data_IF_553578188013
#
_entry.id   IF_553578188013
#
_cell.length_a   1.000
_cell.length_b   1.000
_cell.length_c   1.000
_cell.angle_alpha   90.00
_cell.angle_beta   90.00
_cell.angle_gamma   90.00
#
_symmetry.space_group_name_H-M   'P 1'
#
loop_
_entity.id
_entity.type
_entity.pdbx_description
1 polymer ?
#
# COMPACT_ATOMS: atom_id res chain seq x y z
N UNK A 1 -5.47 -21.93 -20.50
CA UNK A 1 -4.43 -21.86 -20.81
C UNK A 1 -3.70 -20.81 -19.46
N UNK A 2 -2.85 -20.50 -18.65
CA UNK A 2 -2.64 -20.13 -17.92
C UNK A 2 -2.58 -18.62 -17.72
N UNK A 3 -2.18 -17.89 -19.38
CA UNK A 3 -2.96 -16.53 -19.29
C UNK A 3 -4.15 -16.28 -19.18
N UNK A 4 -5.28 -17.11 -20.03
CA UNK A 4 -6.47 -17.08 -19.57
C UNK A 4 -6.67 -17.19 -18.37
N UNK A 5 -6.58 -17.79 -17.73
CA UNK A 5 -6.69 -17.95 -15.66
C UNK A 5 -6.38 -16.78 -15.40
N UNK A 6 -5.32 -16.05 -15.75
CA UNK A 6 -4.69 -14.83 -15.77
C UNK A 6 -5.65 -13.70 -15.94
N UNK A 7 -5.97 -13.64 -17.29
CA UNK A 7 -6.88 -12.36 -17.23
C UNK A 7 -8.70 -12.73 -16.75
N UNK A 8 -9.06 -14.06 -16.24
CA UNK A 8 -10.29 -14.39 -15.32
C UNK A 8 -10.04 -13.77 -14.02
N UNK A 9 -8.49 -13.68 -13.64
CA UNK A 9 -8.20 -13.25 -12.49
C UNK A 9 -8.25 -11.90 -12.27
N UNK A 10 -8.15 -11.24 -13.14
CA UNK A 10 -7.43 -9.36 -13.40
C UNK A 10 -9.42 -9.28 -13.08
N UNK A 11 -9.89 -9.41 -14.26
CA UNK A 11 -11.45 -9.41 -14.85
C UNK A 11 -12.28 -9.48 -13.41
N UNK A 12 -12.35 -10.87 -12.38
CA UNK A 12 -13.08 -10.72 -11.52
C UNK A 12 -12.77 -9.70 -10.42
N UNK A 13 -11.93 -9.44 -10.04
CA UNK A 13 -10.87 -8.79 -9.10
C UNK A 13 -10.87 -7.40 -9.29
N UNK A 14 -11.15 -6.90 -10.75
CA UNK A 14 -11.36 -5.72 -11.20
C UNK A 14 -12.29 -5.06 -10.31
N UNK A 15 -13.45 -5.23 -10.22
CA UNK A 15 -14.30 -4.26 -9.22
C UNK A 15 -13.52 -3.49 -7.81
N UNK A 16 -14.03 -1.91 -7.84
CA UNK A 16 -13.25 -0.65 -7.02
C UNK A 16 -12.23 -0.58 -7.63
N UNK A 17 -11.26 -1.02 -8.34
CA UNK A 17 -10.13 -0.32 -9.40
C UNK A 17 -10.46 0.67 -9.85
N UNK A 18 -9.62 1.99 -10.38
CA UNK A 18 -9.75 3.05 -10.74
C UNK A 18 -8.66 4.30 -10.80
N UNK A 19 -8.70 4.68 -11.77
CA UNK A 19 -7.67 6.00 -12.25
C UNK A 19 -8.12 6.74 -11.96
N UNK A 20 -7.60 8.11 -11.57
CA UNK A 20 -7.83 9.64 -11.61
C UNK A 20 -7.85 9.72 -13.19
N UNK A 21 -8.36 10.97 -13.65
CA UNK A 21 -8.41 11.42 -15.17
C UNK A 21 -6.94 11.25 -14.97
N UNK A 22 -6.29 11.40 -16.32
CA UNK A 22 -5.01 11.38 -17.18
C UNK A 22 -4.76 12.54 -17.71
N UNK A 23 -5.94 13.43 -18.27
CA UNK A 23 -6.18 15.11 -18.02
C UNK A 23 -5.19 15.75 -16.65
N UNK A 24 -5.25 15.32 -15.54
CA UNK A 24 -5.03 16.11 -14.82
C UNK A 24 -3.01 15.55 -14.39
N UNK A 25 -2.36 14.85 -15.53
CA UNK A 25 -1.33 15.09 -15.86
C UNK A 25 -0.68 16.16 -16.47
N UNK A 26 -1.71 16.57 -17.07
CA UNK A 26 -1.60 17.58 -17.97
C UNK A 26 -1.28 19.25 -17.13
N UNK A 27 -2.29 19.40 -15.99
CA UNK A 27 -3.09 20.18 -14.78
C UNK A 27 -1.91 20.67 -13.87
N UNK A 28 -1.34 19.16 -13.55
CA UNK A 28 -0.38 19.36 -12.65
C UNK A 28 1.13 19.75 -13.05
N UNK A 29 1.67 19.36 -14.74
CA UNK A 29 2.65 19.44 -15.12
C UNK A 29 3.43 20.87 -15.05
N UNK A 30 2.67 22.05 -15.00
CA UNK A 30 3.31 23.46 -14.38
C UNK A 30 3.70 23.22 -13.28
N UNK A 31 3.21 22.86 -12.07
CA UNK A 31 3.91 22.76 -10.67
C UNK A 31 4.91 21.68 -10.56
N UNK A 32 4.66 20.30 -10.90
CA UNK A 32 6.15 19.94 -11.05
C UNK A 32 7.10 20.26 -11.91
N UNK A 33 6.55 21.47 -13.37
CA UNK A 33 8.39 21.78 -13.40
C UNK A 33 8.88 23.58 -12.18
N UNK A 34 7.61 23.70 -10.92
CA UNK A 34 8.09 24.90 -9.85
C UNK A 34 9.06 23.91 -9.07
N UNK A 35 7.86 22.52 -8.78
CA UNK A 35 8.61 21.77 -7.95
C UNK A 35 10.17 21.66 -7.89
N UNK A 36 10.42 21.44 -8.89
CA UNK A 36 12.08 20.84 -9.45
C UNK A 36 13.20 22.44 -9.81
N UNK A 37 12.65 23.45 -9.81
CA UNK A 37 13.39 25.00 -10.27
C UNK A 37 13.36 25.10 -8.92
N UNK A 38 12.52 24.88 -7.61
CA UNK A 38 12.67 25.66 -6.24
C UNK A 38 13.65 24.33 -5.38
N UNK A 39 13.43 22.76 -5.94
CA UNK A 39 14.77 22.02 -5.24
C UNK A 39 16.05 22.58 -6.05
N UNK A 40 16.21 22.88 -7.49
CA UNK A 40 17.14 23.03 -7.90
C UNK A 40 17.75 24.60 -7.15
N UNK A 41 17.02 25.40 -6.91
CA UNK A 41 17.49 26.47 -6.06
C UNK A 41 18.03 26.10 -4.59
N UNK A 42 17.84 25.21 -4.15
CA UNK A 42 18.54 24.72 -2.83
C UNK A 42 19.27 23.59 -3.12
N UNK A 43 19.67 23.73 -4.16
CA UNK A 43 20.78 22.61 -4.58
C UNK A 43 20.23 20.87 -4.34
N UNK A 44 19.34 20.73 -4.57
CA UNK A 44 18.23 19.38 -4.04
C UNK A 44 18.15 18.83 -2.95
N UNK A 45 18.49 19.96 -1.70
CA UNK A 45 18.81 19.34 -0.37
C UNK A 45 16.76 19.93 -0.04
N UNK A 46 16.23 19.35 0.62
CA UNK A 46 14.86 19.98 1.05
C UNK A 46 14.88 19.81 2.78
N UNK A 47 15.18 21.60 2.81
CA UNK A 47 15.52 21.83 4.15
C UNK A 47 14.05 22.61 4.36
N UNK A 48 13.80 23.10 5.68
CA UNK A 48 12.73 24.04 5.98
C UNK A 48 12.20 24.69 4.91
N UNK A 49 13.41 25.86 4.73
CA UNK A 49 13.09 27.02 3.72
C UNK A 49 12.76 26.26 2.19
N UNK A 50 13.17 25.64 1.73
CA UNK A 50 12.61 25.04 0.44
C UNK A 50 11.43 24.33 0.59
N UNK A 51 10.82 23.74 1.50
CA UNK A 51 9.46 23.52 1.34
C UNK A 51 8.15 24.12 2.03
N UNK A 52 8.63 25.26 2.85
CA UNK A 52 8.21 26.50 3.10
C UNK A 52 7.57 27.13 1.84
N UNK A 53 8.62 27.32 0.93
CA UNK A 53 8.70 28.23 -0.73
C UNK A 53 7.73 26.89 -1.71
N UNK A 54 8.14 25.74 -1.57
CA UNK A 54 7.24 24.14 -2.48
C UNK A 54 5.55 25.17 -1.96
N UNK A 55 5.03 25.03 -0.45
CA UNK A 55 3.83 24.86 -0.06
C UNK A 55 3.25 25.85 -0.65
N UNK A 56 3.84 27.56 0.22
CA UNK A 56 3.50 28.73 -0.48
C UNK A 56 3.29 28.78 -2.15
N UNK A 57 4.03 27.97 -3.18
CA UNK A 57 3.85 27.92 -3.86
C UNK A 57 2.34 27.08 -4.65
N UNK A 58 2.62 26.09 -3.51
CA UNK A 58 1.45 24.87 -4.05
C UNK A 58 0.18 25.90 -3.99
N UNK A 59 0.25 26.39 -2.41
CA UNK A 59 -1.01 26.70 -2.38
C UNK A 59 -1.64 27.67 -3.59
N UNK A 60 -1.02 28.33 -4.06
CA UNK A 60 -0.75 29.65 -5.43
C UNK A 60 -1.64 28.58 -6.20
N UNK A 61 -0.85 27.98 -6.62
CA UNK A 61 -1.38 26.64 -8.14
C UNK A 61 -2.70 26.22 -7.60
N UNK A 62 -2.82 25.47 -6.60
CA UNK A 62 -4.18 25.06 -6.31
C UNK A 62 -5.28 25.82 -5.78
N UNK A 63 -5.06 27.20 -5.82
CA UNK A 63 -6.01 28.49 -5.84
C UNK A 63 -6.58 29.00 -7.35
N UNK A 64 -5.27 28.80 -8.13
CA UNK A 64 -5.59 29.60 -9.87
C UNK A 64 -5.97 28.59 -10.46
N UNK A 65 -6.13 26.97 -10.13
CA UNK A 65 -6.45 25.88 -10.79
C UNK A 65 -7.67 24.98 -10.15
N UNK A 66 -8.43 26.13 -9.15
CA UNK A 66 -9.45 25.09 -8.38
C UNK A 66 -10.03 24.72 -9.18
N UNK A 67 -10.66 24.82 -10.34
CA UNK A 67 -11.68 24.65 -11.21
C UNK A 67 -11.09 23.09 -12.00
N UNK A 68 -10.12 23.11 -12.21
CA UNK A 68 -9.04 22.01 -13.55
C UNK A 68 -9.10 20.75 -12.32
N UNK A 69 -8.82 21.20 -11.02
CA UNK A 69 -8.18 20.00 -10.04
C UNK A 69 -9.36 19.24 -9.43
N UNK A 70 -10.43 19.10 -9.99
CA UNK A 70 -11.39 18.05 -9.66
C UNK A 70 -11.45 17.07 -10.33
N UNK A 71 -11.13 16.03 -9.04
CA UNK A 71 -10.54 14.63 -9.46
C UNK A 71 -11.99 13.76 -9.90
N UNK A 72 -12.31 13.39 -11.10
CA UNK A 72 -13.17 12.13 -12.08
C UNK A 72 -11.92 11.27 -11.87
N UNK A 73 -12.92 10.30 -11.09
CA UNK A 73 -12.43 8.37 -10.77
C UNK A 73 -12.93 8.24 -12.55
N UNK A 74 -11.63 7.25 -12.64
CA UNK A 74 -12.35 6.63 -14.22
C UNK A 74 -11.84 5.11 -13.37
N UNK A 75 -13.24 4.57 -13.60
CA UNK A 75 -13.50 2.77 -12.96
C UNK A 75 -13.00 2.28 -14.63
N UNK A 76 -11.82 0.94 -13.54
CA UNK A 76 -10.90 0.09 -14.43
C UNK A 76 -11.84 -1.06 -15.33
N UNK A 77 -13.24 -1.37 -14.68
CA UNK A 77 -13.94 -1.99 -15.90
C UNK A 77 -14.35 -0.80 -16.75
N UNK A 78 -14.30 0.22 -17.22
CA UNK A 78 -15.56 0.62 -17.68
C UNK A 78 -14.44 1.33 -18.92
N UNK A 79 -13.02 1.42 -18.53
CA UNK A 79 -12.38 2.11 -19.45
C UNK A 79 -10.97 1.70 -19.86
N UNK A 80 -10.77 0.43 -19.26
CA UNK A 80 -9.55 -0.49 -19.57
C UNK A 80 -9.70 -0.97 -20.97
N UNK A 81 -9.31 -0.99 -22.02
CA UNK A 81 -9.39 -1.65 -22.89
C UNK A 81 -8.56 -3.58 -22.93
N UNK A 82 -9.25 -4.17 -23.45
CA UNK A 82 -8.79 -5.37 -24.02
C UNK A 82 -7.21 -6.23 -24.04
N UNK A 83 -7.24 -4.82 -25.31
CA UNK A 83 -5.52 -4.88 -25.76
C UNK A 83 -4.85 -4.34 -24.21
N UNK A 84 -5.19 -3.58 -23.78
CA UNK A 84 -4.24 -2.88 -22.41
C UNK A 84 -4.62 -4.12 -21.27
N UNK A 85 -5.15 -4.59 -21.23
CA UNK A 85 -4.93 -6.28 -20.04
C UNK A 85 -4.65 -7.23 -20.70
N UNK A 86 -4.35 -7.62 -21.92
CA UNK A 86 -3.55 -8.40 -22.70
C UNK A 86 -2.60 -8.28 -22.70
N UNK A 87 -1.53 -6.69 -22.73
CA UNK A 87 -0.36 -6.49 -22.94
C UNK A 87 0.23 -6.32 -21.27
N UNK A 88 -0.65 -6.46 -20.76
CA UNK A 88 0.19 -6.62 -19.30
C UNK A 88 -0.05 -7.84 -18.67
N UNK A 89 -0.73 -9.12 -18.71
CA UNK A 89 -0.43 -10.05 -19.35
C UNK A 89 0.86 -10.54 -19.87
N UNK A 90 1.09 -10.13 -21.03
CA UNK A 90 2.29 -11.04 -21.66
C UNK A 90 3.06 -10.28 -20.95
N UNK A 91 3.54 -8.75 -20.56
CA UNK A 91 4.48 -8.52 -19.90
C UNK A 91 5.10 -8.95 -18.34
N UNK A 92 3.83 -9.48 -17.73
CA UNK A 92 3.88 -10.00 -16.14
C UNK A 92 4.36 -11.74 -16.12
N UNK A 93 3.95 -12.39 -17.56
CA UNK A 93 4.42 -13.74 -17.95
C UNK A 93 6.03 -13.72 -18.21
N UNK A 94 6.48 -12.93 -19.28
CA UNK A 94 7.66 -12.75 -19.47
C UNK A 94 8.63 -12.04 -18.49
N UNK A 95 7.95 -11.40 -17.32
CA UNK A 95 8.91 -11.23 -16.27
C UNK A 95 8.90 -11.88 -15.55
N UNK A 96 7.85 -12.75 -15.25
CA UNK A 96 7.60 -13.94 -14.09
C UNK A 96 8.94 -14.85 -14.94
N UNK A 97 8.30 -15.61 -15.85
CA UNK A 97 9.29 -16.62 -16.47
C UNK A 97 11.11 -16.24 -16.56
N UNK A 98 11.04 -15.19 -16.81
CA UNK A 98 12.70 -14.72 -16.70
C UNK A 98 13.63 -14.81 -15.78
N UNK A 99 12.85 -14.55 -14.60
CA UNK A 99 12.96 -14.11 -13.09
C UNK A 99 13.75 -15.36 -12.26
N UNK A 100 15.03 -15.55 -12.54
CA UNK A 100 15.70 -16.88 -11.62
C UNK A 100 14.91 -17.04 -10.26
N UNK A 101 14.79 -16.08 -9.49
CA UNK A 101 14.25 -15.58 -8.30
C UNK A 101 12.81 -16.29 -8.28
N UNK A 102 12.38 -16.23 -9.04
CA UNK A 102 10.42 -16.38 -8.69
C UNK A 102 9.66 -17.26 -10.01
N UNK A 103 10.37 -17.75 -10.80
CA UNK A 103 10.10 -18.39 -11.92
C UNK A 103 9.47 -19.49 -11.66
N UNK A 104 9.34 -20.30 -10.59
CA UNK A 104 9.05 -21.40 -9.94
C UNK A 104 8.02 -20.51 -8.63
N UNK A 105 7.62 -19.68 -8.37
CA UNK A 105 6.50 -19.47 -7.33
C UNK A 105 5.43 -19.80 -7.89
N UNK A 106 4.51 -19.57 -6.67
CA UNK A 106 3.09 -20.40 -7.24
C UNK A 106 2.21 -19.37 -8.03
N UNK A 107 1.43 -20.22 -9.01
CA UNK A 107 0.29 -19.04 -10.00
C UNK A 107 -0.19 -17.80 -9.09
N UNK A 108 -0.89 -18.29 -7.93
CA UNK A 108 -1.42 -17.80 -6.69
C UNK A 108 -0.25 -16.80 -6.71
N UNK A 109 0.61 -16.77 -6.36
CA UNK A 109 1.54 -15.38 -5.83
C UNK A 109 2.20 -15.02 -6.84
N UNK A 110 2.27 -15.24 -8.19
CA UNK A 110 1.98 -14.91 -9.70
C UNK A 110 0.68 -13.78 -9.97
N UNK A 111 -0.23 -14.11 -9.61
CA UNK A 111 -1.74 -13.67 -9.78
C UNK A 111 -1.54 -12.46 -8.78
N UNK A 112 -1.22 -12.33 -7.18
CA UNK A 112 -1.26 -11.50 -6.59
C UNK A 112 -0.26 -10.35 -6.55
N UNK A 113 0.99 -11.00 -7.22
CA UNK A 113 1.67 -10.08 -6.68
C UNK A 113 2.92 -9.70 -7.58
N UNK A 114 2.62 -10.16 -9.07
CA UNK A 114 3.53 -9.84 -10.20
C UNK A 114 2.53 -9.52 -11.37
N UNK A 115 1.82 -9.90 -11.43
CA UNK A 115 -0.05 -9.69 -12.61
C UNK A 115 -0.14 -8.22 -12.58
N UNK A 116 -0.37 -8.17 -11.26
CA UNK A 116 -1.44 -6.50 -11.17
C UNK A 116 -1.16 -5.37 -12.24
N UNK A 117 -2.03 -4.96 -12.86
CA UNK A 117 -1.57 -4.06 -13.49
C UNK A 117 -1.38 -2.72 -12.47
N UNK A 118 -2.43 -2.72 -11.63
CA UNK A 118 -2.64 -1.26 -10.80
C UNK A 118 -1.97 -1.85 -9.43
N UNK A 119 -1.16 -1.22 -9.00
CA UNK A 119 -0.46 -0.86 -7.37
C UNK A 119 -1.28 -0.57 -6.29
N UNK A 120 -2.00 0.59 -6.78
CA UNK A 120 -2.83 1.86 -5.83
C UNK A 120 -3.92 2.58 -6.65
N UNK A 121 -5.56 2.54 -6.15
CA UNK A 121 -6.32 3.23 -6.94
C UNK A 121 -5.63 4.53 -7.11
N UNK A 122 -6.21 5.47 -8.08
CA UNK A 122 -5.98 6.82 -8.46
C UNK A 122 -4.77 6.87 -9.48
N UNK A 123 -3.78 6.19 -9.07
CA UNK A 123 -2.93 6.12 -10.66
C UNK A 123 -2.97 5.82 -11.91
N UNK A 124 -2.44 6.24 -12.59
CA UNK A 124 -2.82 6.10 -14.02
C UNK A 124 -1.86 4.86 -14.75
N UNK A 125 -2.49 4.26 -15.49
CA UNK A 125 -1.29 3.47 -15.82
C UNK A 125 -0.62 3.82 -17.12
N UNK A 126 0.44 3.59 -17.06
CA UNK A 126 1.31 4.09 -18.26
C UNK A 126 2.24 3.26 -18.86
N UNK A 127 3.08 3.55 -19.35
CA UNK A 127 4.12 2.45 -19.96
C UNK A 127 5.31 1.92 -18.98
N UNK A 128 5.40 2.10 -17.42
CA UNK A 128 6.08 2.26 -16.40
C UNK A 128 6.71 0.81 -16.58
N UNK A 129 5.89 0.00 -16.38
CA UNK A 129 6.20 -1.81 -16.75
C UNK A 129 7.38 -1.71 -17.64
N UNK A 130 6.76 -1.70 -19.04
CA UNK A 130 7.63 -1.81 -19.59
C UNK A 130 8.89 -1.45 -20.15
N UNK A 131 9.02 -0.47 -19.49
CA UNK A 131 10.13 0.86 -19.33
C UNK A 131 11.30 0.17 -18.58
N UNK A 132 10.50 -0.23 -16.74
CA UNK A 132 11.37 -1.08 -16.13
C UNK A 132 12.00 -2.27 -16.37
N UNK A 133 11.30 -2.96 -17.20
CA UNK A 133 11.13 -4.35 -17.60
C UNK A 133 12.51 -4.35 -18.57
N UNK A 134 12.70 -3.30 -19.51
CA UNK A 134 13.76 -3.37 -20.57
C UNK A 134 14.95 -2.42 -20.17
N UNK A 135 15.12 -2.33 -18.90
CA UNK A 135 15.92 -1.62 -18.36
C UNK A 135 16.69 -2.19 -17.41
N UNK A 136 16.05 -3.20 -16.87
CA UNK A 136 16.44 -3.81 -15.31
C UNK A 136 16.12 -5.55 -15.71
N UNK A 137 15.61 -6.16 -16.82
CA UNK A 137 15.60 -7.55 -16.63
C UNK A 137 16.32 -7.82 -16.58
N UNK A 138 17.57 -8.04 -16.76
CA UNK A 138 19.04 -8.66 -17.62
C UNK A 138 19.41 -9.06 -16.18
N UNK A 139 19.24 -8.43 -15.79
CA UNK A 139 20.09 -8.44 -13.90
C UNK A 139 19.44 -9.69 -12.80
N UNK A 140 17.91 -9.83 -13.71
CA UNK A 140 17.31 -11.38 -12.68
C UNK A 140 17.45 -12.53 -13.79
N UNK A 141 18.02 -12.63 -14.64
CA UNK A 141 17.97 -13.71 -15.60
C UNK A 141 19.02 -14.52 -15.23
N UNK A 142 20.05 -13.85 -14.32
CA UNK A 142 21.03 -14.80 -13.44
C UNK A 142 21.39 -14.24 -12.52
N UNK A 143 21.47 -15.53 -11.15
CA UNK A 143 21.66 -14.71 -9.87
C UNK A 143 22.91 -13.92 -9.94
N UNK A 144 24.15 -13.85 -10.53
CA UNK A 144 25.26 -12.98 -10.43
C UNK A 144 26.24 -13.55 -9.07
N UNK A 145 26.08 -14.67 -8.55
CA UNK A 145 26.20 -14.81 -6.99
C UNK A 145 25.46 -14.19 -6.27
N UNK A 146 24.39 -13.37 -6.19
CA UNK A 146 23.22 -12.77 -5.29
C UNK A 146 22.39 -13.74 -4.80
N UNK A 147 21.84 -13.54 -3.51
CA UNK A 147 21.06 -13.86 -3.12
C UNK A 147 19.41 -12.84 -3.96
N UNK A 148 18.54 -12.98 -3.10
CA UNK A 148 16.91 -11.86 -3.88
C UNK A 148 17.13 -11.24 -2.73
N UNK A 149 17.87 -11.13 -1.30
CA UNK A 149 17.47 -9.73 -0.98
C UNK A 149 18.84 -9.20 -1.61
N UNK A 150 19.81 -9.28 -1.77
CA UNK A 150 21.13 -8.43 -2.71
C UNK A 150 20.81 -7.92 -3.95
N UNK A 151 19.86 -8.86 -5.01
CA UNK A 151 19.40 -8.56 -5.68
C UNK A 151 18.39 -7.21 -5.92
N UNK A 152 17.45 -7.56 -4.76
CA UNK A 152 16.53 -6.59 -4.66
C UNK A 152 17.15 -5.36 -3.79
N UNK A 153 17.91 -5.35 -3.71
CA UNK A 153 18.86 -3.94 -2.85
C UNK A 153 19.25 -3.33 -4.32
N UNK A 154 20.13 -3.92 -5.22
CA UNK A 154 20.92 -3.79 -6.00
C UNK A 154 20.20 -2.96 -6.86
N UNK A 155 18.93 -3.66 -7.07
CA UNK A 155 18.04 -2.60 -7.88
C UNK A 155 17.40 -1.82 -7.45
N UNK A 156 16.43 -1.61 -5.99
CA UNK A 156 16.09 -0.28 -5.14
C UNK A 156 16.86 0.53 -5.15
N UNK A 157 18.42 0.23 -4.83
CA UNK A 157 19.86 0.97 -4.85
C UNK A 157 19.37 2.40 -5.72
N UNK A 158 19.39 2.03 -7.29
CA UNK A 158 19.48 2.95 -8.00
C UNK A 158 18.12 4.00 -7.88
N UNK A 159 17.28 4.13 -7.00
CA UNK A 159 16.31 5.05 -6.88
C UNK A 159 16.26 5.27 -5.37
N UNK A 160 17.63 5.35 -4.58
CA UNK A 160 17.30 5.52 -3.15
C UNK A 160 17.45 7.32 -3.00
N UNK A 161 17.39 7.97 -3.92
CA UNK A 161 17.22 9.66 -4.04
C UNK A 161 15.89 9.67 -4.12
N UNK A 162 14.67 8.84 -4.03
CA UNK A 162 13.36 9.30 -3.76
C UNK A 162 13.39 9.10 -2.21
N UNK A 163 13.04 10.04 -1.60
CA UNK A 163 13.47 10.26 -0.08
C UNK A 163 11.94 10.28 0.58
N UNK A 164 11.98 10.50 2.22
CA UNK A 164 10.27 10.55 2.68
C UNK A 164 10.34 12.04 2.63
N UNK A 165 8.93 12.15 2.07
CA UNK A 165 8.81 13.66 2.43
C UNK A 165 8.52 14.36 3.89
N UNK A 166 9.69 14.94 3.94
CA UNK A 166 9.07 15.64 5.20
C UNK A 166 7.47 16.42 5.73
N UNK A 167 7.50 16.71 6.83
CA UNK A 167 5.97 17.38 7.25
C UNK A 167 5.40 18.79 6.72
N UNK A 168 6.31 19.19 6.42
CA UNK A 168 6.50 20.62 6.06
C UNK A 168 6.62 20.97 4.49
N UNK A 169 6.71 19.88 3.57
CA UNK A 169 6.23 19.73 2.31
C UNK A 169 4.58 19.24 2.15
N UNK A 170 4.10 19.82 1.15
CA UNK A 170 2.81 19.84 1.08
C UNK A 170 2.75 18.23 -0.09
N UNK A 171 1.61 17.84 0.21
CA UNK A 171 1.63 16.21 -0.40
C UNK A 171 0.88 16.54 -1.59
N UNK A 172 2.19 16.76 -2.32
CA UNK A 172 1.87 16.72 -4.15
C UNK A 172 1.11 15.81 -4.72
N UNK A 173 -0.10 15.16 -5.20
CA UNK A 173 -0.55 14.66 -6.53
C UNK A 173 1.36 13.29 -7.23
N UNK A 174 0.91 12.58 -7.21
CA UNK A 174 1.56 11.77 -7.94
C UNK A 174 0.33 10.47 -8.55
N UNK A 175 0.61 10.99 -10.34
CA UNK A 175 -0.40 9.64 -10.78
C UNK A 175 0.28 8.78 -11.59
N UNK A 176 1.57 8.82 -11.69
CA UNK A 176 2.37 7.71 -12.46
C UNK A 176 3.72 7.61 -11.70
N UNK A 177 4.52 6.84 -11.98
CA UNK A 177 6.00 6.11 -11.48
C UNK A 177 6.91 7.76 -12.28
N UNK A 178 6.75 8.05 -13.42
CA UNK A 178 7.29 8.73 -14.43
C UNK A 178 7.51 9.75 -13.19
N UNK A 179 6.37 10.61 -12.77
CA UNK A 179 5.94 11.85 -11.91
C UNK A 179 6.87 11.56 -10.72
N UNK A 180 7.03 9.98 -10.28
CA UNK A 180 7.46 9.90 -8.94
C UNK A 180 9.12 10.08 -8.78
N UNK A 181 9.42 9.38 -10.19
CA UNK A 181 11.45 9.53 -10.47
C UNK A 181 11.25 11.11 -10.46
N UNK A 182 10.27 12.09 -10.93
CA UNK A 182 10.96 13.32 -11.11
C UNK A 182 10.83 14.50 -9.68
N UNK A 183 9.39 13.99 -9.48
CA UNK A 183 9.27 14.73 -7.72
C UNK A 183 10.42 13.80 -6.41
N UNK A 184 11.09 12.69 -6.42
CA UNK A 184 11.63 12.10 -5.62
C UNK A 184 11.44 12.46 -4.07
N UNK A 185 10.32 12.46 -3.92
CA UNK A 185 9.76 12.60 -2.61
C UNK A 185 8.11 12.25 -2.35
N UNK A 186 8.09 11.41 -1.49
CA UNK A 186 6.53 11.05 -1.34
C UNK A 186 6.47 10.50 -0.01
N UNK A 187 5.29 9.87 0.54
CA UNK A 187 4.56 8.83 1.53
C UNK A 187 5.17 7.38 1.61
N UNK A 188 5.30 7.10 2.61
CA UNK A 188 5.79 5.52 2.52
C UNK A 188 4.86 4.40 1.81
N UNK A 189 3.51 4.96 1.78
CA UNK A 189 2.74 4.30 0.70
C UNK A 189 2.93 4.46 -0.56
N UNK A 190 3.37 6.22 -1.49
CA UNK A 190 4.14 6.11 -2.55
C UNK A 190 5.32 5.24 -2.67
N UNK A 191 5.76 5.72 -1.56
CA UNK A 191 7.08 4.41 -2.35
C UNK A 191 6.88 2.82 -2.27
N UNK A 192 6.01 2.72 -0.68
CA UNK A 192 5.40 0.83 -1.73
C UNK A 192 4.88 0.73 -2.64
N UNK A 193 4.51 1.18 -3.30
CA UNK A 193 3.34 0.94 -4.68
C UNK A 193 4.66 1.13 -5.71
N UNK A 194 5.55 2.45 -5.57
CA UNK A 194 6.61 2.36 -6.63
C UNK A 194 7.58 1.10 -6.74
N UNK A 195 8.01 0.97 -5.35
CA UNK A 195 8.70 -0.20 -5.35
C UNK A 195 8.19 -1.67 -5.84
N UNK A 196 6.45 -1.71 -5.38
CA UNK A 196 6.18 -3.05 -5.90
C UNK A 196 5.79 -2.65 -7.22
N UNK A 197 5.71 -1.97 -8.12
CA UNK A 197 5.69 -1.47 -9.61
C UNK A 197 7.37 -1.85 -10.39
N UNK A 198 7.81 -1.60 -9.88
CA UNK A 198 8.95 -2.11 -9.90
C UNK A 198 10.23 -2.92 -9.94
N UNK A 199 9.76 -3.76 -9.04
CA UNK A 199 10.16 -5.23 -8.55
C UNK A 199 9.41 -6.48 -9.81
N UNK A 200 7.57 -5.90 -9.81
CA UNK A 200 7.48 -6.72 -10.55
C UNK A 200 7.06 -6.77 -11.55
N UNK A 201 7.81 -5.15 -12.05
CA UNK A 201 8.02 -5.37 -13.46
C UNK A 201 9.65 -5.92 -14.28
N UNK A 202 10.13 -6.41 -13.13
CA UNK A 202 11.12 -7.40 -13.69
C UNK A 202 11.02 -8.98 -13.35
N UNK A 203 9.57 -9.25 -12.54
CA UNK A 203 9.12 -10.36 -12.20
C UNK A 203 9.06 -11.00 -10.94
N UNK A 204 10.00 -10.03 -10.05
CA UNK A 204 9.74 -10.09 -8.34
C UNK A 204 8.20 -10.10 -8.02
N UNK A 205 8.05 -11.10 -7.35
CA UNK A 205 6.32 -10.90 -6.90
C UNK A 205 6.55 -10.16 -5.39
N UNK A 206 6.23 -8.71 -4.86
CA UNK A 206 6.33 -7.82 -4.39
C UNK A 206 4.99 -7.66 -3.82
N UNK A 207 4.76 -7.23 -2.50
CA UNK A 207 3.25 -6.57 -1.76
C UNK A 207 3.63 -5.76 -1.18
N UNK A 208 2.80 -4.72 0.02
CA UNK A 208 2.56 -3.85 0.66
C UNK A 208 2.26 -4.42 1.47
N UNK A 209 2.47 -4.72 2.70
CA UNK A 209 2.09 -4.67 4.31
C UNK A 209 2.22 -3.10 4.86
N UNK A 210 1.03 -3.33 5.97
CA UNK A 210 0.75 -2.15 6.29
C UNK A 210 -0.19 -2.31 8.21
N UNK A 211 0.63 -1.06 8.60
CA UNK A 211 -0.27 -1.38 9.94
C UNK A 211 -1.03 0.17 10.08
N UNK A 212 -2.81 0.29 10.15
CA UNK A 212 -3.19 1.14 9.80
C UNK A 212 -2.89 2.47 11.22
N UNK A 213 -2.73 2.00 11.90
CA UNK A 213 -2.63 3.00 13.23
C UNK A 213 -0.78 2.28 13.93
N UNK A 214 -0.29 2.69 15.16
CA UNK A 214 0.50 2.02 15.79
C UNK A 214 -0.35 2.25 16.65
N UNK A 215 -0.07 1.11 17.88
CA UNK A 215 -0.73 0.79 19.27
C UNK A 215 -0.38 1.82 20.48
N UNK A 216 0.71 2.71 20.16
CA UNK A 216 1.32 2.90 21.08
C UNK A 216 1.99 4.51 20.71
N UNK A 217 1.74 5.18 19.50
CA UNK A 217 2.30 6.07 18.82
C UNK A 217 1.16 6.94 17.99
N UNK A 218 1.08 8.04 17.11
CA UNK A 218 0.29 8.44 16.19
C UNK A 218 0.74 8.20 14.59
N UNK A 219 -0.22 8.15 13.97
CA UNK A 219 -0.02 7.46 12.46
C UNK A 219 -0.03 6.31 12.53
N UNK A 220 0.04 5.77 10.78
CA UNK A 220 0.32 4.07 10.21
C UNK A 220 1.80 4.25 10.03
N UNK A 221 1.78 2.93 9.29
CA UNK A 221 3.15 2.82 8.10
C UNK A 221 2.70 1.82 7.47
N UNK A 222 3.40 1.94 6.22
CA UNK A 222 3.64 1.35 5.11
C UNK A 222 4.51 0.68 4.46
N UNK A 223 5.37 -0.76 4.38
CA UNK A 223 6.63 -1.20 3.88
C UNK A 223 6.16 -2.01 3.27
N UNK A 224 6.98 -2.68 2.44
CA UNK A 224 7.30 -3.65 1.30
C UNK A 224 7.23 -4.79 1.69
N UNK A 225 7.12 -5.77 1.05
CA UNK A 225 7.68 -7.59 1.37
C UNK A 225 7.84 -7.84 -0.22
N UNK A 226 8.99 -8.93 -0.63
CA UNK A 226 9.19 -9.91 -1.48
C UNK A 226 8.80 -11.01 -1.03
N UNK A 227 8.08 -11.81 -1.66
CA UNK A 227 7.56 -13.19 -1.88
C UNK A 227 8.61 -14.10 -2.35
N UNK A 228 8.99 -15.34 -1.45
CA UNK A 228 9.92 -16.10 -2.35
C UNK A 228 9.62 -17.47 -1.60
N UNK A 229 8.92 -18.26 -2.54
CA UNK A 229 8.94 -19.84 -2.48
C UNK A 229 7.39 -19.50 -1.07
N UNK A 230 6.85 -19.20 -1.12
CA UNK A 230 5.82 -18.93 -0.45
C UNK A 230 6.08 -18.28 1.44
N UNK A 231 7.60 -18.02 1.20
CA UNK A 231 7.94 -16.89 2.34
C UNK A 231 8.01 -15.47 2.15
N UNK A 232 7.74 -14.82 3.19
CA UNK A 232 7.42 -12.92 2.79
C UNK A 232 9.04 -12.33 3.69
N UNK A 233 9.81 -12.07 3.09
CA UNK A 233 10.40 -10.98 3.40
C UNK A 233 10.29 -9.59 3.41
N UNK A 234 9.73 -9.04 4.72
CA UNK A 234 9.79 -7.58 4.85
C UNK A 234 10.58 -6.67 4.67
N UNK A 235 10.30 -5.63 4.22
CA UNK A 235 12.14 -4.55 4.03
C UNK A 235 11.17 -3.27 4.14
N UNK A 236 12.11 -1.84 4.57
CA UNK A 236 11.57 -0.70 4.75
C UNK A 236 11.60 0.19 3.23
N UNK A 237 10.90 0.63 2.67
CA UNK A 237 10.43 1.37 1.34
C UNK A 237 11.32 2.36 1.22
N UNK A 238 11.67 2.96 1.99
CA UNK A 238 12.75 4.06 1.84
C UNK A 238 14.08 3.52 2.08
N UNK A 239 15.22 3.92 1.43
CA UNK A 239 16.51 3.46 1.25
C UNK A 239 16.93 3.47 2.74
N UNK A 240 17.54 2.35 3.57
CA UNK A 240 18.29 2.26 4.87
C UNK A 240 19.11 1.11 4.21
N UNK A 241 20.46 1.01 5.51
CA UNK A 241 21.31 0.15 4.78
C UNK A 241 20.66 -1.05 6.06
N UNK A 242 19.77 -0.60 7.66
CA UNK A 242 19.22 -2.22 7.49
C UNK A 242 17.61 -2.31 7.23
N UNK A 243 17.32 -1.94 6.28
CA UNK A 243 16.23 -2.24 5.51
C UNK A 243 15.54 -3.44 5.94
N UNK A 244 15.95 -4.44 6.04
CA UNK A 244 15.60 -5.73 5.90
C UNK A 244 14.97 -5.85 7.44
N UNK A 245 15.35 -5.59 8.46
CA UNK A 245 15.46 -5.30 9.99
C UNK A 245 13.52 -5.58 10.32
N UNK A 246 12.59 -5.56 9.33
CA UNK A 246 11.30 -5.24 10.01
C UNK A 246 10.69 -6.08 10.95
N UNK A 247 10.83 -7.20 10.22
CA UNK A 247 9.70 -9.00 10.78
C UNK A 247 10.79 -8.69 12.30
N UNK A 248 12.17 -8.80 12.45
CA UNK A 248 13.33 -8.72 13.54
C UNK A 248 12.67 -7.37 15.10
N UNK A 249 12.77 -6.80 14.33
CA UNK A 249 12.37 -5.08 15.02
C UNK A 249 10.95 -5.70 15.79
N UNK A 250 10.12 -5.70 15.29
CA UNK A 250 8.69 -6.00 16.00
C UNK A 250 8.80 -7.45 16.50
N UNK A 251 9.35 -8.20 16.50
CA UNK A 251 9.52 -9.62 17.29
C UNK A 251 10.53 -9.69 18.43
N UNK A 252 11.35 -8.88 18.44
CA UNK A 252 12.67 -8.60 19.73
C UNK A 252 12.27 -8.29 20.77
N UNK A 253 11.84 -8.71 21.64
CA UNK A 253 11.68 -7.82 23.18
C UNK A 253 13.14 -7.51 24.01
N UNK A 254 13.84 -7.91 23.24
CA UNK A 254 15.66 -7.56 23.68
C UNK A 254 15.69 -6.14 23.20
N UNK A 255 14.96 -6.00 21.58
CA UNK A 255 15.30 -4.18 20.85
C UNK A 255 14.87 -3.37 21.46
N UNK A 256 16.09 -2.87 22.43
CA UNK A 256 15.91 -1.63 23.21
C UNK A 256 15.66 0.00 22.29
N UNK A 257 15.89 -0.25 21.11
CA UNK A 257 16.18 0.92 20.22
C UNK A 257 14.77 1.88 20.18
N UNK A 258 14.79 3.12 20.00
CA UNK A 258 13.58 3.91 19.53
C UNK A 258 12.37 3.14 18.68
N UNK A 259 12.88 2.13 17.83
CA UNK A 259 12.05 1.43 16.65
C UNK A 259 11.73 0.22 17.46
N UNK A 260 12.49 -0.26 18.45
CA UNK A 260 11.24 -1.74 19.45
C UNK A 260 10.40 -1.25 20.13
N UNK A 261 10.25 -0.03 20.11
CA UNK A 261 9.20 0.20 21.46
C UNK A 261 7.93 0.43 19.87
N UNK A 262 7.90 0.05 18.83
CA UNK A 262 6.51 0.02 18.43
C UNK A 262 5.43 -0.74 18.34
N UNK A 263 4.20 -0.66 18.75
CA UNK A 263 2.96 -1.49 18.81
C UNK A 263 1.98 -1.71 18.05
N UNK A 264 2.17 -3.26 17.06
CA UNK A 264 1.39 -3.35 15.92
C UNK A 264 0.50 -4.32 16.60
N UNK A 265 -0.87 -3.61 16.45
CA UNK A 265 -2.10 -3.93 16.80
C UNK A 265 -2.90 -4.56 15.94
N UNK A 266 -2.59 -4.37 14.45
CA UNK A 266 -2.33 -5.23 13.14
C UNK A 266 -1.89 -5.12 12.01
N UNK A 267 -1.47 -6.38 10.74
CA UNK A 267 -1.01 -5.90 10.23
C UNK A 267 -1.36 -6.70 8.82
N UNK A 268 -2.04 -5.73 7.91
CA UNK A 268 -2.43 -6.21 6.55
C UNK A 268 -1.70 -6.17 5.29
N UNK A 269 -1.51 -7.34 4.59
CA UNK A 269 -1.28 -7.16 3.38
C UNK A 269 -1.94 -6.36 2.09
N UNK A 270 -1.74 -5.79 1.24
CA UNK A 270 -2.35 -5.52 0.05
C UNK A 270 -2.48 -6.51 -0.93
N UNK A 271 -4.12 -6.89 -1.59
CA UNK A 271 -3.85 -8.02 -2.61
C UNK A 271 -4.54 -7.20 -3.95
N UNK A 272 -4.82 -7.81 -4.88
CA UNK A 272 -5.20 -7.48 -6.38
C UNK A 272 -6.64 -8.33 -6.22
N UNK A 273 -6.58 -9.67 -5.17
CA UNK A 273 -7.95 -10.38 -5.02
C UNK A 273 -8.77 -9.61 -4.15
N UNK A 274 -10.17 -9.31 -3.90
CA UNK A 274 -11.38 -9.00 -3.02
C UNK A 274 -11.63 -10.27 -2.15
N UNK A 275 -11.86 -9.75 -1.03
CA UNK A 275 -11.98 -10.84 -0.03
C UNK A 275 -12.89 -10.66 0.62
N UNK A 276 -13.80 -11.33 0.41
CA UNK A 276 -15.96 -11.13 0.43
C UNK A 276 -15.84 -11.24 1.83
N UNK A 277 -14.94 -11.29 3.07
CA UNK A 277 -15.18 -11.50 4.27
C UNK A 277 -15.84 -10.77 4.97
N UNK A 278 -16.56 -10.04 6.62
CA UNK A 278 -16.37 -9.19 7.52
C UNK A 278 -18.01 -7.80 6.82
N UNK A 279 -18.20 -7.04 7.45
CA UNK A 279 -19.29 -6.72 7.48
C UNK A 279 -19.45 -5.69 6.05
N UNK A 280 -18.37 -5.61 4.93
CA UNK A 280 -18.72 -5.11 3.96
C UNK A 280 -19.49 -5.76 2.81
N UNK A 281 -19.58 -7.16 3.33
CA UNK A 281 -20.36 -8.19 2.32
C UNK A 281 -21.44 -8.80 2.89
N UNK A 282 -22.04 -8.35 3.63
CA UNK A 282 -22.80 -8.49 5.17
C UNK A 282 -23.94 -7.50 4.40
N UNK A 283 -25.29 -7.97 3.21
CA UNK A 283 -26.57 -7.30 2.96
C UNK A 283 -27.33 -6.28 4.16
N UNK A 284 -26.93 -6.49 5.31
CA UNK A 284 -27.78 -6.72 6.34
C UNK A 284 -27.07 -5.27 6.69
N UNK A 285 -25.50 -4.80 6.51
CA UNK A 285 -24.94 -3.80 7.13
C UNK A 285 -25.46 -2.42 5.95
N UNK A 286 -25.31 -1.41 6.41
CA UNK A 286 -25.26 -0.03 6.37
C UNK A 286 -23.68 0.01 6.06
N UNK A 287 -23.57 0.54 4.21
CA UNK A 287 -22.19 0.88 4.22
C UNK A 287 -21.68 1.98 4.68
N UNK A 288 -22.28 2.90 5.34
CA UNK A 288 -22.04 4.09 6.13
C UNK A 288 -21.64 3.63 7.50
N UNK A 289 -22.21 2.76 7.90
CA UNK A 289 -21.66 1.99 8.86
C UNK A 289 -20.45 1.28 9.45
N UNK A 290 -19.66 1.53 8.27
CA UNK A 290 -18.56 0.86 8.06
C UNK A 290 -17.21 1.22 8.30
N UNK A 291 -16.45 1.58 9.10
CA UNK A 291 -15.13 2.03 9.00
C UNK A 291 -14.65 2.10 7.75
N UNK A 292 -13.74 3.00 7.68
CA UNK A 292 -12.72 3.41 6.11
C UNK A 292 -12.13 2.23 5.64
N UNK A 293 -11.29 1.73 6.80
CA UNK A 293 -10.72 0.39 6.53
C UNK A 293 -11.02 -0.66 5.94
N UNK A 294 -12.22 -0.99 6.78
CA UNK A 294 -12.71 -2.10 5.76
C UNK A 294 -13.72 -2.01 5.04
N UNK A 295 -13.68 -0.71 4.28
CA UNK A 295 -14.52 -0.40 2.72
C UNK A 295 -13.85 -0.86 1.85
N UNK A 296 -12.62 -1.63 2.12
CA UNK A 296 -11.90 -2.32 1.25
C UNK A 296 -11.60 -3.91 1.12
N UNK A 297 -11.84 -4.51 0.46
CA UNK A 297 -11.94 -5.52 0.00
C UNK A 297 -10.04 -6.51 -0.06
N UNK A 298 -9.46 -5.39 -0.54
CA UNK A 298 -8.75 -5.67 -1.00
C UNK A 298 -7.32 -5.79 -0.26
N UNK A 299 -7.36 -6.74 0.74
CA UNK A 299 -6.26 -7.08 1.83
C UNK A 299 -6.83 -8.08 2.76
N UNK A 300 -5.36 -8.45 3.15
CA UNK A 300 -5.48 -9.72 4.38
C UNK A 300 -4.88 -9.80 5.50
N UNK A 301 -4.92 -10.20 6.26
CA UNK A 301 -4.21 -10.09 7.75
C UNK A 301 -3.07 -10.90 7.59
N UNK A 302 -1.90 -10.28 7.96
CA UNK A 302 -0.85 -11.12 8.32
C UNK A 302 -0.02 -11.06 9.46
N UNK A 303 -0.56 -10.61 10.07
CA UNK A 303 -0.15 -9.59 11.78
C UNK A 303 0.47 -11.20 12.32
N UNK A 304 0.17 -12.34 12.07
CA UNK A 304 1.26 -13.76 12.93
C UNK A 304 2.74 -13.72 12.33
N UNK A 305 2.55 -13.26 10.91
CA UNK A 305 3.92 -13.10 10.47
C UNK A 305 4.71 -12.23 10.88
N UNK A 306 4.06 -11.32 11.85
CA UNK A 306 5.52 -10.25 12.52
C UNK A 306 5.05 -10.14 14.18
N UNK A 307 4.52 -10.79 14.82
CA UNK A 307 4.41 -11.05 16.06
C UNK A 307 3.33 -12.14 16.55
N UNK A 308 3.51 -12.70 17.99
CA UNK A 308 2.77 -13.40 19.06
C UNK A 308 1.56 -12.77 18.79
N UNK A 309 0.20 -13.04 18.48
CA UNK A 309 -1.23 -12.71 18.31
C UNK A 309 -1.83 -13.61 19.07
N UNK A 310 -2.86 -12.87 19.93
CA UNK A 310 -3.65 -13.34 20.82
C UNK A 310 -5.46 -13.29 20.00
N UNK A 311 -6.20 -13.70 20.56
CA UNK A 311 -7.75 -13.37 20.09
C UNK A 311 -8.12 -12.62 21.31
N UNK A 312 -9.17 -11.79 21.56
CA UNK A 312 -9.37 -10.33 22.42
C UNK A 312 -10.92 -11.18 22.44
N UNK A 313 -11.84 -11.82 23.14
CA UNK A 313 -12.84 -11.83 23.36
C UNK A 313 -13.87 -10.63 24.00
N UNK A 314 -14.58 -10.16 23.97
CA UNK A 314 -15.55 -9.45 24.49
C UNK A 314 -17.17 -9.94 24.79
N UNK A 315 -17.50 -9.15 25.73
CA UNK A 315 -19.10 -9.90 26.19
C UNK A 315 -19.40 -8.53 25.73
N UNK A 316 -20.34 -8.03 25.41
CA UNK A 316 -21.15 -6.70 25.35
C UNK A 316 -22.46 -6.47 26.34
N UNK A 317 -22.41 -5.43 26.57
CA UNK A 317 -23.95 -4.85 27.22
C UNK A 317 -24.74 -4.37 26.18
N UNK A 318 -25.36 -5.13 25.95
CA UNK A 318 -26.53 -4.60 25.10
C UNK A 318 -27.54 -3.78 25.58
N UNK A 319 -28.03 -4.10 26.77
CA UNK A 319 -29.45 -3.77 27.23
C UNK A 319 -29.50 -2.11 26.74
N UNK A 320 -28.66 -1.26 26.12
CA UNK A 320 -29.36 -0.27 25.84
C UNK A 320 -28.97 0.61 24.87
N UNK A 321 -29.42 -0.76 23.89
CA UNK A 321 -28.59 -0.42 22.47
C UNK A 321 -29.67 -1.68 21.54
N UNK A 322 -30.62 -0.51 20.71
CA UNK A 322 -31.61 -1.04 19.86
C UNK A 322 -31.77 -0.18 18.62
N UNK A 323 -32.17 -1.19 17.35
CA UNK A 323 -31.06 -2.37 17.18
C UNK A 323 -29.84 -3.23 17.56
N UNK A 324 -29.34 -3.97 18.12
CA UNK A 324 -27.83 -4.02 18.24
C UNK A 324 -27.48 -4.55 16.70
N UNK A 325 -25.84 -3.73 16.57
CA UNK A 325 -25.50 -3.94 15.14
C UNK A 325 -24.81 -5.23 15.26
N UNK A 326 -24.92 -6.11 13.74
CA UNK A 326 -24.43 -7.06 13.47
C UNK A 326 -22.46 -7.34 13.49
N UNK A 327 -22.18 -6.49 13.70
CA UNK A 327 -20.57 -5.69 13.93
C UNK A 327 -20.22 -4.91 15.34
N UNK A 328 -18.99 -5.78 16.04
CA UNK A 328 -18.34 -4.39 16.68
C UNK A 328 -16.75 -4.22 16.03
N UNK A 329 -16.42 -3.50 16.14
CA UNK A 329 -14.82 -2.70 15.94
C UNK A 329 -14.00 -2.46 17.30
N UNK A 330 -13.07 -3.26 17.31
CA UNK A 330 -11.35 -3.05 18.18
C UNK A 330 -11.09 -1.70 18.07
N UNK A 331 -10.70 -0.85 18.83
CA UNK A 331 -10.13 0.50 18.11
C UNK A 331 -9.03 0.95 19.21
N UNK A 332 -8.17 1.38 18.62
CA UNK A 332 -7.20 1.80 19.16
C UNK A 332 -6.84 3.43 19.18
N UNK A 333 -6.15 4.11 20.39
CA UNK A 333 -6.06 5.24 20.39
C UNK A 333 -5.42 5.96 19.40
N UNK A 334 -6.06 7.03 18.68
CA UNK A 334 -4.96 7.54 17.70
C UNK A 334 -5.69 9.29 17.24
N UNK A 335 -4.24 10.04 17.08
CA UNK A 335 -4.86 11.23 17.11
C UNK A 335 -6.06 11.93 17.58
N UNK A 336 -6.12 11.76 18.84
CA UNK A 336 -7.05 11.95 19.70
C UNK A 336 -8.28 11.42 19.39
N UNK A 337 -8.47 10.34 18.82
CA UNK A 337 -9.87 9.58 18.13
C UNK A 337 -9.62 7.92 18.45
N UNK A 338 -10.64 7.38 18.16
CA UNK A 338 -9.95 5.59 18.43
C UNK A 338 -11.13 5.03 17.05
N UNK A 339 -9.90 4.44 16.14
CA UNK A 339 -9.58 4.24 15.05
C UNK A 339 -9.65 2.65 15.07
N UNK A 340 -10.64 1.75 14.73
CA UNK A 340 -11.43 0.86 14.19
C UNK A 340 -9.96 0.20 13.36
N UNK A 341 -8.99 -0.65 14.09
CA UNK A 341 -8.29 -1.79 13.51
C UNK A 341 -8.85 -3.25 12.97
N UNK A 342 -9.84 -3.84 13.95
CA UNK A 342 -10.57 -4.98 13.44
C UNK A 342 -11.62 -5.21 13.92
N UNK A 343 -12.40 -6.00 12.77
CA UNK A 343 -14.03 -6.16 12.65
C UNK A 343 -14.26 -7.20 13.50
N UNK A 344 -15.18 -7.73 14.56
CA UNK A 344 -15.75 -8.59 14.94
C UNK A 344 -17.13 -8.95 14.29
N UNK A 345 -17.90 -10.12 14.14
CA UNK A 345 -19.33 -10.54 14.52
C UNK A 345 -19.78 -10.35 15.22
N UNK A 346 -20.43 -10.01 15.48
CA UNK A 346 -21.52 -10.23 16.97
C UNK A 346 -22.60 -11.58 16.91
N UNK A 347 -22.12 -12.36 18.12
CA UNK A 347 -23.00 -13.45 18.27
C UNK A 347 -23.50 -13.68 19.83
N UNK A 348 -24.62 -13.77 20.42
CA UNK A 348 -25.11 -14.13 21.52
C UNK A 348 -24.13 -13.26 22.37
N UNK A 349 -24.51 -11.95 21.86
CA UNK A 349 -23.62 -10.89 23.33
C UNK A 349 -22.18 -10.81 23.08
N UNK A 350 -21.63 -11.62 22.47
CA UNK A 350 -20.20 -11.84 22.26
C UNK A 350 -19.91 -11.06 20.83
N UNK A 351 -18.09 -10.64 20.84
CA UNK A 351 -17.29 -10.63 19.46
C UNK A 351 -15.85 -11.38 20.25
N UNK A 352 -15.36 -11.65 18.84
CA UNK A 352 -14.11 -12.28 19.15
C UNK A 352 -13.07 -11.24 17.95
N UNK A 353 -12.08 -10.97 18.27
CA UNK A 353 -11.51 -9.85 17.94
C UNK A 353 -9.75 -11.08 17.17
N UNK A 354 -9.95 -11.33 16.19
CA UNK A 354 -8.58 -12.44 16.09
C UNK A 354 -7.46 -11.88 16.04
N UNK A 355 -5.72 -12.87 15.90
CA UNK A 355 -4.85 -12.23 15.92
C UNK A 355 -4.34 -10.82 16.67
N UNK A 356 -4.70 -10.38 17.41
CA UNK A 356 -4.39 -8.78 17.90
C UNK A 356 -2.97 -8.72 18.69
N UNK A 357 -2.26 -7.74 18.23
CA UNK A 357 -1.00 -7.29 18.93
C UNK A 357 -1.29 -7.39 20.64
N UNK A 358 -0.13 -7.95 21.46
CA UNK A 358 -0.20 -7.48 22.64
C UNK A 358 0.16 -6.03 23.63
N UNK A 359 0.04 -5.97 24.38
CA UNK A 359 0.51 -4.60 25.16
C UNK A 359 0.28 -3.10 24.80
N UNK A 360 -1.14 -3.58 24.15
CA UNK A 360 -1.75 -2.44 23.33
C UNK A 360 -3.43 -2.06 24.04
N UNK A 361 -3.70 -1.01 24.56
CA UNK A 361 -4.42 -0.17 24.82
C UNK A 361 -5.89 -0.57 23.62
N UNK A 362 -6.94 -1.69 24.04
CA UNK A 362 -7.96 -1.34 23.33
C UNK A 362 -9.24 -0.70 23.79
N UNK A 363 -9.88 -0.21 22.99
CA UNK A 363 -11.31 0.05 22.98
C UNK A 363 -12.46 -0.98 21.76
N UNK A 364 -13.47 -1.67 22.40
CA UNK A 364 -14.47 -2.17 21.74
C UNK A 364 -15.70 -1.23 21.33
N UNK A 365 -15.76 -0.82 19.80
CA UNK A 365 -16.67 0.32 19.77
C UNK A 365 -17.69 -0.48 18.85
N UNK A 366 -18.70 0.41 18.41
CA UNK A 366 -19.72 0.62 17.57
C UNK A 366 -19.64 1.40 16.59
N UNK A 367 -19.95 1.18 15.24
CA UNK A 367 -19.48 2.45 14.02
C UNK A 367 -20.88 2.48 14.05
N UNK A 368 -20.74 4.21 13.84
CA UNK A 368 -22.39 4.86 13.22
C UNK A 368 -22.45 5.96 12.81
N UNK A 369 -22.35 6.26 11.65
CA UNK A 369 -22.39 7.52 10.91
C UNK A 369 -23.33 8.55 11.70
N UNK A 370 -22.62 9.43 12.77
CA UNK A 370 -23.66 10.63 13.11
C UNK A 370 -23.88 11.88 11.74
#
# INVERSE_FOLDING_TARGET
>A
SLKLEAAKFLISNMQGSYADDSSLQTVYAPFYKIYDNVRKKYNYEINKKCGEEIDSLWQVFCFVYSDELTVKRMCDAEHLTASTIISEIEMAFKAWKGNVYTQNCSFHDFCEYILPYRRENGLVIDNSRDRYYRRHHKDFYTTHGKNVMEETDSLLFLYKDIVHSPYYVPLIPILTASTFEKIKTGTCEQRCWFNSLLLSSVGMAAAVDFVPVWGNRNGGHSWNVIIVNGESYAFEAFWDDDRWKYKRIYNNKSYDSFWGKFRLPKVYRKTFSNHTEGPLSDKKVVREDIPPLFLNEKKIDVSSEYFETQDIRVILNTDSINPIPGYAYLSVYNYQDWIPVQWGKIKDQQVTFDKMGKDIVYLPTYYVKG
#
